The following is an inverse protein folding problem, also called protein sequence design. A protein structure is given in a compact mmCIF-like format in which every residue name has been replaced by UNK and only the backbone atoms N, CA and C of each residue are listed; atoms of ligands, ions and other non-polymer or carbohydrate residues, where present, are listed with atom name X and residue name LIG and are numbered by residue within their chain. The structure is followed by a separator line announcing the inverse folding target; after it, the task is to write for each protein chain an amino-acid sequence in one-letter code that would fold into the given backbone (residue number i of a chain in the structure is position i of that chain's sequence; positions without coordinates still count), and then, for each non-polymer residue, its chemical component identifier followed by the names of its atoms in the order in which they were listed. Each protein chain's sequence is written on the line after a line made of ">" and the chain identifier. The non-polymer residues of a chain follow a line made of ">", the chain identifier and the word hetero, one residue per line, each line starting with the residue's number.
data_IF_482131018115
#
_entry.id   IF_482131018115
#
_cell.length_a   1.000
_cell.length_b   1.000
_cell.length_c   1.000
_cell.angle_alpha   90.00
_cell.angle_beta   90.00
_cell.angle_gamma   90.00
#
_symmetry.space_group_name_H-M   'P 1'
#
loop_
_entity.id
_entity.type
_entity.pdbx_description
1 polymer ?
#
# COMPACT_ATOMS: atom_id res chain seq x y z
N UNK A 1 -1.63 -11.93 5.85
CA UNK A 1 -0.68 -11.44 4.91
C UNK A 1 0.04 -12.76 4.14
N UNK A 2 0.21 -13.04 3.01
CA UNK A 2 0.37 -14.21 2.29
C UNK A 2 2.07 -14.33 1.62
N UNK A 3 2.58 -14.80 2.36
CA UNK A 3 4.13 -14.86 2.35
C UNK A 3 4.73 -15.36 0.65
N UNK A 4 3.60 -16.01 -0.22
CA UNK A 4 4.49 -16.27 -1.35
C UNK A 4 3.69 -14.92 -2.30
N UNK A 5 2.77 -14.03 -2.00
CA UNK A 5 2.78 -13.01 -3.02
C UNK A 5 3.47 -11.83 -2.39
N UNK A 6 4.08 -11.51 -1.13
CA UNK A 6 5.09 -10.60 -0.66
C UNK A 6 6.08 -10.50 -1.29
N UNK A 7 6.30 -11.86 -1.51
CA UNK A 7 7.85 -12.67 -2.14
C UNK A 7 8.07 -11.84 -3.45
N UNK A 8 7.02 -12.54 -4.39
CA UNK A 8 6.48 -12.24 -6.05
C UNK A 8 6.68 -10.70 -6.18
N UNK A 9 5.65 -10.25 -5.01
CA UNK A 9 5.99 -8.73 -5.49
C UNK A 9 7.38 -7.68 -5.11
N UNK A 10 7.93 -8.42 -4.12
CA UNK A 10 9.38 -8.15 -3.92
C UNK A 10 10.25 -8.19 -4.85
N UNK A 11 10.22 -9.33 -5.96
CA UNK A 11 11.00 -9.94 -6.74
C UNK A 11 10.59 -8.83 -7.98
N UNK A 12 9.62 -8.59 -8.21
CA UNK A 12 8.62 -7.18 -9.14
C UNK A 12 9.21 -6.13 -9.12
N UNK A 13 9.47 -5.51 -7.37
CA UNK A 13 9.98 -4.37 -7.53
C UNK A 13 11.86 -4.20 -7.56
N UNK A 14 12.08 -5.60 -7.48
CA UNK A 14 13.74 -5.74 -7.27
C UNK A 14 14.09 -5.42 -8.98
N UNK A 15 13.31 -6.06 -9.87
CA UNK A 15 13.30 -6.47 -11.61
C UNK A 15 13.27 -5.04 -12.15
N UNK A 16 12.17 -4.33 -11.24
CA UNK A 16 11.69 -3.03 -11.82
C UNK A 16 13.04 -1.91 -11.80
N UNK A 17 13.22 -1.71 -10.65
CA UNK A 17 14.43 -1.22 -10.25
C UNK A 17 15.90 -1.35 -11.22
N UNK A 18 16.09 -2.91 -11.24
CA UNK A 18 17.37 -3.18 -12.41
C UNK A 18 17.24 -2.33 -13.60
N UNK A 19 15.53 -2.62 -14.32
CA UNK A 19 15.60 -2.36 -15.57
C UNK A 19 15.60 -0.41 -15.54
N UNK A 20 14.58 -0.11 -14.80
CA UNK A 20 15.21 1.16 -14.10
C UNK A 20 16.40 1.76 -13.87
N UNK A 21 17.30 0.75 -13.58
CA UNK A 21 19.27 1.12 -13.45
C UNK A 21 19.81 1.36 -14.42
N UNK A 22 19.54 0.47 -15.35
CA UNK A 22 20.35 0.09 -16.98
C UNK A 22 19.48 1.65 -17.87
N UNK A 23 18.37 2.18 -17.75
CA UNK A 23 17.76 2.87 -18.19
C UNK A 23 18.14 4.32 -17.85
N UNK A 24 18.75 4.23 -16.32
CA UNK A 24 19.33 5.79 -15.34
C UNK A 24 20.65 5.70 -16.29
N UNK A 25 21.50 4.84 -16.35
CA UNK A 25 22.88 4.82 -16.72
C UNK A 25 23.02 5.18 -18.04
N UNK A 26 21.99 4.48 -18.78
CA UNK A 26 22.09 5.12 -20.30
C UNK A 26 21.57 6.46 -20.41
N UNK A 27 20.83 7.15 -19.67
CA UNK A 27 20.51 8.63 -20.19
C UNK A 27 21.60 9.43 -19.31
N UNK A 28 22.33 8.65 -17.85
CA UNK A 28 23.42 9.52 -17.51
C UNK A 28 24.41 9.51 -18.66
N UNK A 29 24.85 8.52 -19.12
CA UNK A 29 26.18 8.49 -20.33
C UNK A 29 25.21 9.59 -21.54
N UNK A 30 24.16 9.61 -21.65
CA UNK A 30 23.69 10.45 -22.91
C UNK A 30 23.63 12.10 -22.48
N UNK A 31 23.03 12.06 -21.17
CA UNK A 31 22.74 13.80 -20.92
C UNK A 31 24.52 14.10 -20.30
N UNK A 32 25.41 13.22 -19.45
CA UNK A 32 26.78 14.38 -19.02
C UNK A 32 27.44 13.78 -20.27
N UNK A 33 27.41 12.88 -21.29
CA UNK A 33 29.21 12.50 -22.15
C UNK A 33 28.47 13.23 -23.60
N UNK A 34 27.26 12.67 -23.96
CA UNK A 34 27.42 12.53 -25.27
C UNK A 34 26.71 13.90 -25.81
N UNK A 35 25.45 14.57 -24.97
CA UNK A 35 25.16 15.93 -25.14
C UNK A 35 25.75 17.06 -24.78
N UNK A 36 26.07 17.77 -25.71
CA UNK A 36 26.90 19.23 -26.00
C UNK A 36 25.68 20.30 -24.73
N UNK A 37 25.81 20.73 -23.74
CA UNK A 37 25.00 21.84 -23.14
C UNK A 37 25.87 23.12 -23.61
N UNK A 38 25.33 23.77 -25.07
CA UNK A 38 25.86 24.52 -25.33
C UNK A 38 25.14 25.82 -25.68
N UNK A 39 23.70 25.19 -24.82
CA UNK A 39 22.30 26.30 -26.04
C UNK A 39 21.71 26.19 -26.71
N UNK A 40 22.38 25.81 -27.68
CA UNK A 40 21.97 25.83 -29.36
C UNK A 40 20.24 25.75 -29.04
N UNK A 41 19.49 26.23 -30.23
CA UNK A 41 17.94 26.44 -30.01
C UNK A 41 18.19 25.18 -31.35
N UNK A 42 17.57 24.50 -31.08
CA UNK A 42 17.32 23.40 -32.06
C UNK A 42 15.63 23.33 -32.24
N UNK A 43 15.38 24.52 -33.76
CA UNK A 43 13.86 24.15 -33.93
C UNK A 43 13.22 22.69 -34.66
N UNK A 44 12.38 21.73 -34.00
CA UNK A 44 11.78 20.82 -34.41
C UNK A 44 10.23 20.88 -35.33
N UNK A 45 10.38 22.06 -35.61
CA UNK A 45 8.94 22.44 -36.42
C UNK A 45 9.20 23.60 -36.92
N UNK A 46 8.20 24.04 -37.78
CA UNK A 46 8.18 25.71 -38.36
C UNK A 46 7.88 26.33 -37.51
N UNK A 47 6.49 26.48 -36.84
CA UNK A 47 6.30 27.08 -35.67
C UNK A 47 7.32 27.40 -34.81
N UNK A 48 8.54 26.84 -34.36
CA UNK A 48 9.70 26.61 -33.37
C UNK A 48 10.64 27.79 -34.41
N UNK A 49 10.50 27.53 -35.49
CA UNK A 49 11.50 27.92 -36.63
C UNK A 49 11.34 29.55 -36.78
N UNK A 50 10.02 29.98 -36.36
CA UNK A 50 9.59 31.56 -36.97
C UNK A 50 9.57 31.95 -35.57
N UNK A 51 9.55 31.44 -34.59
CA UNK A 51 9.82 31.84 -33.16
C UNK A 51 11.49 32.40 -32.56
N UNK A 52 12.27 31.58 -33.49
CA UNK A 52 13.65 31.94 -33.18
C UNK A 52 14.15 33.16 -34.17
N UNK A 53 13.28 33.10 -34.99
CA UNK A 53 13.75 33.93 -36.13
C UNK A 53 13.15 35.41 -35.54
N UNK A 54 12.56 35.82 -34.76
CA UNK A 54 12.08 36.86 -33.85
C UNK A 54 13.17 38.03 -33.81
N UNK A 55 12.51 39.18 -34.36
CA UNK A 55 13.04 40.43 -34.45
C UNK A 55 13.53 40.71 -33.01
N UNK A 56 13.32 39.99 -31.82
CA UNK A 56 14.06 40.08 -30.61
C UNK A 56 15.83 40.34 -30.83
N UNK A 57 15.96 41.24 -29.86
CA UNK A 57 17.67 41.18 -29.78
C UNK A 57 18.25 39.95 -28.97
N UNK A 58 18.95 39.30 -30.62
CA UNK A 58 19.52 38.11 -29.88
C UNK A 58 20.73 37.75 -29.24
N UNK A 59 21.14 37.59 -28.16
CA UNK A 59 22.69 37.45 -27.89
C UNK A 59 22.98 36.55 -29.01
N UNK A 60 24.89 36.89 -28.77
CA UNK A 60 25.79 35.88 -30.05
C UNK A 60 25.71 34.45 -29.67
N UNK A 61 26.07 34.10 -30.71
CA UNK A 61 25.99 32.76 -30.80
C UNK A 61 27.06 32.25 -29.57
N UNK A 62 27.93 32.97 -29.77
CA UNK A 62 29.34 32.54 -28.49
C UNK A 62 29.19 33.14 -27.49
N UNK A 63 28.04 34.11 -27.32
CA UNK A 63 27.71 34.69 -25.46
C UNK A 63 26.76 33.40 -25.30
N UNK A 64 25.91 33.05 -25.79
CA UNK A 64 24.92 32.27 -25.63
C UNK A 64 25.54 30.88 -24.97
N UNK A 65 26.06 30.45 -25.67
CA UNK A 65 27.50 29.20 -25.29
C UNK A 65 28.05 29.16 -24.22
N UNK A 66 28.74 30.22 -24.22
CA UNK A 66 29.41 30.98 -22.80
C UNK A 66 28.34 30.70 -21.46
N UNK A 67 27.45 31.05 -21.78
CA UNK A 67 26.36 31.40 -20.71
C UNK A 67 25.80 30.17 -19.89
N UNK A 68 25.21 29.07 -21.18
CA UNK A 68 25.09 27.94 -21.13
C UNK A 68 25.92 26.78 -20.35
N UNK A 69 27.36 27.25 -21.14
CA UNK A 69 28.15 26.50 -20.51
C UNK A 69 28.53 26.86 -18.99
N UNK A 70 28.39 27.92 -18.23
CA UNK A 70 28.32 28.31 -17.01
C UNK A 70 27.74 27.91 -16.04
N UNK A 71 26.32 28.16 -16.92
CA UNK A 71 25.22 27.13 -15.80
C UNK A 71 25.27 25.43 -15.86
N UNK A 72 25.57 24.98 -16.77
CA UNK A 72 25.68 23.83 -17.31
C UNK A 72 26.87 22.92 -15.63
N UNK A 73 28.14 24.13 -15.86
CA UNK A 73 29.32 23.92 -15.01
C UNK A 73 28.67 23.56 -13.50
N UNK A 74 28.17 24.60 -13.34
CA UNK A 74 27.58 24.68 -11.92
C UNK A 74 26.36 23.98 -11.14
N UNK A 75 25.30 23.52 -12.50
CA UNK A 75 24.06 22.65 -12.11
C UNK A 75 24.38 21.31 -12.13
N UNK A 76 25.30 21.07 -12.56
CA UNK A 76 25.77 19.40 -13.44
C UNK A 76 25.96 18.07 -11.94
N UNK A 77 26.90 19.14 -10.61
CA UNK A 77 27.20 18.09 -9.56
C UNK A 77 25.94 18.00 -8.54
N UNK A 78 25.04 19.25 -8.86
CA UNK A 78 23.87 19.40 -7.99
C UNK A 78 22.42 17.75 -8.72
N UNK A 79 22.78 18.20 -9.96
CA UNK A 79 22.24 17.03 -10.66
C UNK A 79 22.36 15.47 -10.50
N UNK A 80 23.50 15.25 -10.58
CA UNK A 80 24.09 14.33 -10.20
C UNK A 80 23.69 13.24 -8.97
N UNK A 81 23.76 14.69 -8.05
CA UNK A 81 23.65 14.32 -6.20
C UNK A 81 22.46 13.71 -6.04
N UNK A 82 21.22 14.43 -7.05
CA UNK A 82 20.12 14.45 -6.53
C UNK A 82 19.73 12.86 -7.46
N UNK A 83 19.80 12.44 -8.07
CA UNK A 83 20.26 11.59 -9.04
C UNK A 83 20.05 9.96 -8.77
N UNK A 84 21.56 10.22 -8.21
CA UNK A 84 22.05 9.27 -6.79
C UNK A 84 21.12 8.70 -5.81
N UNK A 85 21.07 10.16 -5.02
CA UNK A 85 19.94 9.62 -3.60
C UNK A 85 18.53 9.39 -3.82
N UNK A 86 18.18 9.87 -5.02
CA UNK A 86 16.84 8.92 -5.73
C UNK A 86 17.10 8.00 -5.69
N UNK A 87 17.80 7.41 -6.21
CA UNK A 87 18.46 6.11 -7.05
C UNK A 87 18.85 5.13 -5.83
N UNK A 88 19.22 5.74 -4.57
CA UNK A 88 19.48 4.84 -3.48
C UNK A 88 18.34 5.25 -2.72
N UNK A 89 16.99 5.75 -2.57
CA UNK A 89 16.30 5.71 -1.55
C UNK A 89 15.77 4.73 -2.30
N UNK A 90 15.39 4.71 -3.90
CA UNK A 90 14.02 3.27 -4.13
C UNK A 90 15.05 2.03 -3.86
N UNK A 91 16.61 2.03 -3.75
CA UNK A 91 16.57 0.61 -3.40
C UNK A 91 16.67 0.22 -2.12
N UNK A 92 16.86 1.40 -1.00
CA UNK A 92 16.71 0.88 0.38
C UNK A 92 14.97 0.74 0.71
N UNK A 93 14.07 1.27 -0.23
CA UNK A 93 12.87 1.31 -0.35
C UNK A 93 12.70 -0.95 -0.36
N UNK A 94 13.13 -0.99 -1.75
CA UNK A 94 13.36 -1.97 -1.84
C UNK A 94 13.73 -3.28 -1.04
N UNK A 95 14.79 -2.95 -0.85
CA UNK A 95 15.37 -3.70 0.45
C UNK A 95 14.77 -4.07 1.38
N UNK A 96 13.60 -2.88 2.12
CA UNK A 96 12.61 -2.96 3.18
C UNK A 96 12.06 -4.08 2.82
N UNK A 97 10.90 -3.98 1.78
CA UNK A 97 10.27 -4.59 1.64
C UNK A 97 10.80 -6.22 1.28
N UNK A 98 12.09 -6.52 0.91
CA UNK A 98 12.48 -7.38 0.85
C UNK A 98 12.73 -8.58 1.80
N UNK A 99 13.68 -7.74 2.83
CA UNK A 99 13.87 -7.73 4.23
C UNK A 99 12.11 -8.58 5.01
N UNK A 100 10.93 -7.44 5.31
CA UNK A 100 9.25 -7.98 5.27
C UNK A 100 9.38 -9.38 4.67
N UNK A 101 9.66 -9.43 3.46
CA UNK A 101 8.99 -10.39 2.73
C UNK A 101 9.54 -11.95 3.23
N UNK A 102 10.87 -11.84 3.29
CA UNK A 102 11.84 -13.24 4.02
C UNK A 102 11.50 -13.62 5.12
N UNK A 103 11.20 -12.73 5.99
CA UNK A 103 10.85 -12.56 7.60
C UNK A 103 9.36 -13.61 7.60
N UNK A 104 8.52 -12.97 6.58
CA UNK A 104 7.18 -13.46 6.66
C UNK A 104 7.21 -14.98 5.67
N UNK A 105 8.32 -15.31 4.92
CA UNK A 105 8.31 -16.72 4.48
C UNK A 105 9.11 -17.84 5.64
N UNK A 106 9.91 -16.70 6.37
CA UNK A 106 10.63 -17.89 7.57
C UNK A 106 9.80 -18.00 8.96
N UNK A 107 8.65 -16.92 8.84
CA UNK A 107 7.80 -17.19 10.18
C UNK A 107 8.50 -16.90 11.58
N UNK A 108 8.79 -16.17 11.17
CA UNK A 108 9.88 -15.59 12.67
C UNK A 108 8.67 -14.29 12.80
N UNK A 109 7.74 -14.15 12.69
CA UNK A 109 6.87 -13.34 12.91
C UNK A 109 6.19 -13.74 14.22
N UNK A 110 5.72 -15.28 14.46
CA UNK A 110 5.18 -15.72 15.27
C UNK A 110 5.41 -16.10 16.38
N UNK A 111 6.88 -15.69 16.61
CA UNK A 111 7.99 -16.35 17.73
C UNK A 111 8.31 -14.48 18.65
N UNK A 112 7.48 -13.71 18.21
CA UNK A 112 7.53 -12.19 19.50
C UNK A 112 6.52 -13.01 20.60
N UNK A 113 6.60 -12.92 21.28
CA UNK A 113 5.61 -12.93 22.92
C UNK A 113 4.98 -12.49 23.38
N UNK A 114 4.27 -11.15 22.09
CA UNK A 114 3.35 -10.19 23.15
C UNK A 114 2.12 -10.59 21.73
N UNK A 115 2.30 -11.79 20.09
CA UNK A 115 1.18 -11.08 19.59
C UNK A 115 0.32 -12.46 19.96
N UNK A 116 1.10 -13.15 21.53
CA UNK A 116 -0.05 -14.47 21.27
C UNK A 116 -2.17 -13.65 21.16
N UNK A 117 -2.83 -14.13 20.61
CA UNK A 117 -4.01 -13.57 20.83
C UNK A 117 -4.47 -14.05 22.36
N UNK A 118 -5.10 -13.83 23.48
CA UNK A 118 -5.85 -14.36 24.29
C UNK A 118 -6.78 -15.92 23.93
N UNK A 119 -5.92 -16.80 24.14
CA UNK A 119 -6.53 -17.68 23.92
C UNK A 119 -8.24 -17.64 24.54
N UNK A 120 -8.73 -18.20 22.85
CA UNK A 120 -9.68 -18.75 23.06
C UNK A 120 -10.33 -19.72 23.82
N UNK A 121 -10.49 -19.95 24.93
CA UNK A 121 -10.52 -21.37 25.74
C UNK A 121 -11.92 -21.61 25.20
N UNK A 122 -11.73 -22.93 24.60
CA UNK A 122 -12.42 -24.03 24.86
C UNK A 122 -14.06 -24.15 24.58
N UNK A 123 -14.41 -23.50 23.62
CA UNK A 123 -15.50 -24.09 22.61
C UNK A 123 -15.90 -24.92 21.96
N UNK A 124 -14.86 -25.07 20.88
CA UNK A 124 -14.66 -26.23 19.94
C UNK A 124 -14.64 -27.95 20.53
N UNK A 125 -14.13 -27.91 21.69
CA UNK A 125 -13.94 -29.14 22.24
C UNK A 125 -15.41 -29.58 23.18
N UNK A 126 -16.21 -28.22 23.78
CA UNK A 126 -17.86 -28.57 24.37
C UNK A 126 -18.98 -29.13 23.34
N UNK A 127 -18.91 -28.33 21.68
CA UNK A 127 -19.82 -29.05 20.77
C UNK A 127 -19.93 -30.25 20.50
N UNK A 128 -17.85 -30.85 20.39
CA UNK A 128 -18.00 -32.53 20.14
C UNK A 128 -18.35 -33.57 20.38
N UNK A 129 -18.45 -32.93 22.10
CA UNK A 129 -18.82 -33.82 23.78
C UNK A 129 -19.99 -34.40 23.54
N UNK A 130 -21.21 -32.79 22.97
CA UNK A 130 -22.68 -33.10 23.31
C UNK A 130 -22.89 -33.29 21.78
N UNK A 131 -22.25 -33.39 20.53
CA UNK A 131 -22.73 -34.23 19.55
C UNK A 131 -22.61 -35.72 19.64
N UNK A 132 -21.46 -35.90 20.47
CA UNK A 132 -21.72 -37.68 20.74
C UNK A 132 -22.73 -38.04 21.30
N UNK A 133 -23.50 -37.34 22.22
CA UNK A 133 -23.97 -37.74 23.07
C UNK A 133 -25.87 -38.05 22.38
N UNK A 134 -26.27 -37.62 21.43
CA UNK A 134 -27.54 -37.56 20.94
C UNK A 134 -27.77 -38.67 19.96
N UNK A 135 -26.65 -39.73 19.70
CA UNK A 135 -26.52 -40.97 19.19
C UNK A 135 -26.30 -42.21 19.83
N UNK A 136 -26.80 -42.33 20.96
CA UNK A 136 -27.05 -44.26 21.89
C UNK A 136 -28.49 -43.94 21.74
N UNK A 137 -28.90 -45.21 20.94
CA UNK A 137 -30.34 -45.98 21.17
C UNK A 137 -30.27 -46.63 22.66
N UNK A 138 -31.42 -46.74 23.06
CA UNK A 138 -31.54 -47.24 24.78
C UNK A 138 -31.96 -48.35 23.88
N UNK A 139 -30.86 -49.54 24.67
CA UNK A 139 -30.75 -50.51 24.77
C UNK A 139 -29.78 -51.16 25.94
N UNK A 140 -30.35 -51.74 27.25
CA UNK A 140 -29.69 -52.78 28.16
C UNK A 140 -29.04 -51.80 29.51
N UNK A 141 -29.85 -52.38 30.47
CA UNK A 141 -29.82 -52.37 31.88
C UNK A 141 -28.49 -52.01 32.22
N UNK A 142 -28.19 -50.84 32.99
CA UNK A 142 -26.41 -50.23 33.05
C UNK A 142 -26.97 -49.56 34.86
N UNK A 143 -27.40 -50.61 35.41
CA UNK A 143 -26.90 -49.69 36.92
C UNK A 143 -25.61 -49.12 37.09
N UNK A 144 -25.41 -48.07 37.31
CA UNK A 144 -24.28 -47.92 37.92
C UNK A 144 -24.43 -46.46 38.49
N UNK A 145 -24.41 -46.95 39.81
CA UNK A 145 -23.26 -46.19 41.31
C UNK A 145 -23.31 -44.85 41.46
N UNK A 146 -24.66 -44.06 41.96
CA UNK A 146 -23.93 -42.84 42.37
C UNK A 146 -22.83 -43.20 43.55
N UNK A 147 -21.84 -41.79 43.19
CA UNK A 147 -21.03 -41.57 44.28
C UNK A 147 -20.37 -40.06 44.62
N UNK A 148 -21.21 -39.25 45.34
CA UNK A 148 -20.53 -37.98 45.67
C UNK A 148 -20.05 -36.79 45.26
N UNK A 149 -19.91 -35.52 45.53
CA UNK A 149 -21.32 -34.95 46.66
C UNK A 149 -20.82 -33.50 46.25
N UNK A 150 -22.08 -32.48 46.62
CA UNK A 150 -21.78 -31.21 46.91
C UNK A 150 -22.98 -30.45 46.14
N UNK A 151 -24.16 -30.58 46.29
CA UNK A 151 -24.99 -29.69 46.35
C UNK A 151 -24.52 -28.39 47.18
N UNK A 152 -25.06 -27.06 46.98
CA UNK A 152 -26.14 -26.20 46.23
C UNK A 152 -26.25 -24.92 45.86
N UNK A 153 -27.17 -24.61 44.49
CA UNK A 153 -27.92 -23.12 45.12
C UNK A 153 -27.24 -21.97 45.23
N UNK A 154 -27.16 -21.13 44.10
CA UNK A 154 -28.11 -19.67 44.79
C UNK A 154 -28.10 -18.88 43.35
N UNK A 155 -29.01 -18.18 42.60
CA UNK A 155 -29.62 -16.79 42.29
C UNK A 155 -29.41 -16.89 40.75
N UNK A 156 -29.99 -16.64 40.48
CA UNK A 156 -31.31 -16.01 38.99
C UNK A 156 -30.78 -14.67 38.99
N UNK A 157 -30.31 -13.51 37.86
CA UNK A 157 -31.62 -12.96 37.25
C UNK A 157 -31.29 -13.20 35.76
N UNK A 158 -32.43 -13.24 34.86
CA UNK A 158 -33.25 -12.80 33.80
C UNK A 158 -32.89 -11.44 33.31
N UNK A 159 -32.35 -10.70 32.44
CA UNK A 159 -32.23 -9.72 31.83
C UNK A 159 -32.85 -9.25 30.49
N UNK A 160 -33.84 -9.01 30.03
CA UNK A 160 -34.71 -9.06 28.75
C UNK A 160 -34.30 -7.66 28.74
N UNK A 161 -33.89 -7.19 27.26
CA UNK A 161 -33.29 -5.50 27.03
C UNK A 161 -34.65 -5.08 26.21
N UNK A 162 -35.43 -4.06 26.40
CA UNK A 162 -35.93 -3.38 25.62
C UNK A 162 -35.30 -2.79 24.19
N UNK A 163 -36.40 -3.52 22.99
CA UNK A 163 -36.18 -2.33 21.68
C UNK A 163 -36.59 -0.74 21.70
N UNK A 164 -35.93 0.12 21.38
CA UNK A 164 -36.32 1.38 21.36
C UNK A 164 -36.91 1.76 20.00
N UNK A 165 -38.17 2.43 19.39
CA UNK A 165 -38.75 2.28 18.47
C UNK A 165 -38.31 3.85 17.87
N UNK A 166 -37.29 4.29 18.42
CA UNK A 166 -37.24 5.98 17.71
C UNK A 166 -36.46 6.28 16.46
N UNK A 167 -35.92 4.94 15.66
CA UNK A 167 -34.74 4.96 14.42
C UNK A 167 -35.68 5.32 13.26
N UNK A 168 -37.34 5.29 13.02
CA UNK A 168 -37.83 5.16 11.83
C UNK A 168 -38.11 6.30 11.32
N UNK A 169 -38.05 7.50 12.26
CA UNK A 169 -38.31 8.58 12.03
C UNK A 169 -37.47 9.67 11.06
N UNK A 170 -36.09 9.50 10.94
CA UNK A 170 -34.70 9.89 10.58
C UNK A 170 -34.62 9.80 8.90
N UNK A 171 -34.97 9.02 8.45
CA UNK A 171 -34.95 8.73 6.83
C UNK A 171 -35.62 9.01 5.88
N UNK A 172 -37.10 9.78 6.12
CA UNK A 172 -37.81 9.89 5.62
C UNK A 172 -37.99 11.58 5.29
N UNK A 173 -37.18 12.48 5.71
CA UNK A 173 -37.30 13.84 5.02
C UNK A 173 -35.98 14.37 4.79
N UNK A 174 -34.90 13.53 4.01
CA UNK A 174 -34.05 13.78 3.21
C UNK A 174 -34.08 13.60 1.70
N UNK A 175 -35.05 13.00 1.26
CA UNK A 175 -35.68 12.94 -0.09
C UNK A 175 -36.50 13.79 -0.81
N UNK A 176 -36.76 14.91 0.16
CA UNK A 176 -37.46 16.08 -0.60
C UNK A 176 -37.01 17.27 -1.43
N UNK A 177 -35.68 17.23 -1.46
CA UNK A 177 -34.68 18.98 -1.61
C UNK A 177 -33.88 18.65 -2.50
N UNK A 178 -34.04 18.17 -4.15
CA UNK A 178 -33.30 18.08 -5.06
C UNK A 178 -33.96 17.90 -6.83
N UNK A 179 -34.79 18.73 -6.79
CA UNK A 179 -35.58 19.27 -7.76
C UNK A 179 -35.26 21.06 -8.21
N UNK A 180 -34.16 21.64 -8.40
CA UNK A 180 -34.83 22.91 -9.83
C UNK A 180 -33.13 22.67 -9.89
N UNK A 181 -33.06 23.53 -11.28
CA UNK A 181 -32.23 24.60 -12.12
C UNK A 181 -30.74 24.07 -12.16
N UNK A 182 -31.42 23.98 -13.99
CA UNK A 182 -29.74 23.89 -15.15
C UNK A 182 -30.98 25.40 -15.68
N UNK A 183 -29.80 25.98 -16.14
CA UNK A 183 -29.32 25.75 -17.76
C UNK A 183 -27.80 27.25 -17.69
N UNK A 184 -26.97 26.46 -18.41
CA UNK A 184 -25.85 27.54 -19.85
C UNK A 184 -24.87 26.55 -20.16
N UNK A 185 -24.49 25.97 -21.28
CA UNK A 185 -23.68 26.10 -22.04
C UNK A 185 -23.57 26.48 -23.66
N UNK A 186 -22.65 27.17 -23.55
CA UNK A 186 -22.34 27.84 -25.04
C UNK A 186 -21.23 26.93 -26.02
#
# INVERSE_FOLDING_TARGET
>A
ENPRKTLIFSHSLLLDHLLSTIYTIHFGLQWFLINPHDGRRVAHGDAQKNIMNSDLPQLSPESRKQAAQAIWKAERGVAAVILILIWLAKLYFILVVYSFALHLRRGTYTTLPLSRPPSSISTANRLRNVTRGLHRTPSGYAYNRINNSNIPLSDAPLFLVPMDDDQAKLNGDLCRSRDSSSPYRS
#
